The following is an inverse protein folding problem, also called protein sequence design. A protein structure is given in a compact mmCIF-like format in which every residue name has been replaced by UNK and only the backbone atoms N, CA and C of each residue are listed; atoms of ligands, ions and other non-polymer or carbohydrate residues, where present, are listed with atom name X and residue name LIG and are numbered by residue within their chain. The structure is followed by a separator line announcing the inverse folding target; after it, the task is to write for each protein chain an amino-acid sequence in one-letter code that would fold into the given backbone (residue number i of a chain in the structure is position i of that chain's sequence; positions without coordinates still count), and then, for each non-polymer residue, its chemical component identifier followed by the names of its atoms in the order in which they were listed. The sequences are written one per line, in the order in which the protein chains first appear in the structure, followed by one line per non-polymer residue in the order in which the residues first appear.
data_IF_578676259147
#
_entry.id   IF_578676259147
#
_cell.length_a   1.000
_cell.length_b   1.000
_cell.length_c   1.000
_cell.angle_alpha   90.00
_cell.angle_beta   90.00
_cell.angle_gamma   90.00
#
_symmetry.space_group_name_H-M   'P 1'
#
loop_
_entity.id
_entity.type
_entity.pdbx_description
1 polymer ?
#
# COMPACT_ATOMS: atom_id res chain seq x y z
N UNK A 1 13.70 2.29 5.03
CA UNK A 1 13.62 3.33 5.30
C UNK A 1 12.12 4.15 4.30
N UNK A 2 11.41 4.86 4.53
CA UNK A 2 10.51 5.13 3.44
C UNK A 2 9.56 6.35 4.47
N UNK A 3 8.25 6.79 3.44
CA UNK A 3 7.83 7.36 4.09
C UNK A 3 6.03 6.91 3.74
N UNK A 4 5.65 7.38 5.42
CA UNK A 4 3.80 6.95 5.23
C UNK A 4 3.03 7.93 5.15
N UNK A 5 2.10 7.95 4.28
CA UNK A 5 1.20 9.05 4.24
C UNK A 5 -0.09 8.88 4.05
N UNK A 6 -0.78 8.47 5.39
CA UNK A 6 -2.26 8.89 5.75
C UNK A 6 -2.94 9.36 4.58
N UNK A 7 -4.59 9.01 4.22
CA UNK A 7 -5.19 9.58 3.35
C UNK A 7 -5.48 10.54 3.98
N UNK A 8 -6.02 10.33 5.78
CA UNK A 8 -6.73 11.99 6.02
C UNK A 8 -5.83 13.00 6.28
N UNK A 9 -6.10 14.02 5.80
CA UNK A 9 -5.67 15.08 5.89
C UNK A 9 -4.32 15.08 4.70
N UNK A 10 -4.57 14.22 3.43
CA UNK A 10 -3.48 14.55 2.58
C UNK A 10 -3.83 15.50 1.82
N UNK A 11 -3.08 16.33 1.26
CA UNK A 11 -2.82 17.36 0.43
C UNK A 11 -3.39 17.13 -0.84
N UNK A 12 -3.61 17.83 -1.67
CA UNK A 12 -3.90 17.53 -3.37
C UNK A 12 -3.09 17.45 -4.02
N UNK A 13 -1.84 18.28 -3.70
CA UNK A 13 -0.12 17.87 -4.66
C UNK A 13 0.42 16.91 -3.97
N UNK A 14 0.33 16.14 -2.75
CA UNK A 14 0.63 15.14 -2.47
C UNK A 14 -0.15 13.94 -3.08
N UNK A 15 -0.99 13.96 -3.43
CA UNK A 15 -2.44 12.80 -3.65
C UNK A 15 -1.76 12.52 -5.16
N UNK A 16 -2.15 13.83 -5.96
CA UNK A 16 -1.57 14.15 -7.64
C UNK A 16 -0.73 13.32 -8.03
N UNK A 17 0.67 13.51 -7.11
CA UNK A 17 2.26 13.02 -6.88
C UNK A 17 1.85 11.28 -7.12
N UNK A 18 1.39 11.08 -5.89
CA UNK A 18 0.84 9.63 -6.04
C UNK A 18 -0.04 8.62 -6.79
N UNK A 19 -0.95 9.76 -7.60
CA UNK A 19 -1.77 9.26 -8.59
C UNK A 19 -0.56 9.13 -10.07
N UNK A 20 0.52 10.21 -10.34
CA UNK A 20 1.50 9.92 -11.63
C UNK A 20 2.13 8.77 -11.14
N UNK A 21 2.96 8.56 -10.23
CA UNK A 21 3.61 7.27 -9.32
C UNK A 21 2.86 6.05 -10.01
N UNK A 22 1.54 6.40 -9.82
CA UNK A 22 0.87 4.49 -9.75
C UNK A 22 0.56 4.19 -8.57
N UNK A 23 0.89 5.31 -7.65
CA UNK A 23 0.75 4.29 -6.24
C UNK A 23 -0.46 4.74 -5.39
N UNK A 24 -1.09 5.72 -5.73
CA UNK A 24 -2.00 5.98 -4.60
C UNK A 24 -3.53 4.90 -5.79
N UNK A 25 -4.52 4.42 -4.80
CA UNK A 25 -5.63 3.55 -5.52
C UNK A 25 -6.86 4.64 -4.27
N UNK A 26 -7.57 4.29 -5.78
CA UNK A 26 -9.12 5.31 -5.49
C UNK A 26 -10.06 4.73 -4.45
N UNK A 27 -10.94 5.76 -4.29
CA UNK A 27 -12.44 5.46 -3.48
C UNK A 27 -12.84 3.81 -4.13
N UNK A 28 -13.28 2.57 -3.37
CA UNK A 28 -13.17 1.58 -4.02
C UNK A 28 -14.77 1.43 -4.96
N UNK A 29 -14.45 0.63 -5.65
CA UNK A 29 -15.52 0.33 -6.61
C UNK A 29 -16.97 -0.09 -6.05
N UNK A 30 -17.85 -0.24 -7.22
CA UNK A 30 -19.12 -0.10 -6.27
C UNK A 30 -19.64 -1.27 -5.52
N UNK A 31 -18.74 -2.25 -5.88
CA UNK A 31 -18.51 -3.76 -5.20
C UNK A 31 -17.83 -3.61 -3.53
N UNK A 32 -16.64 -2.63 -3.69
CA UNK A 32 -16.44 -2.34 -2.62
C UNK A 32 -17.20 -1.50 -1.77
N UNK A 33 -18.03 -0.68 -2.47
CA UNK A 33 -18.93 -0.30 -1.23
C UNK A 33 -20.39 -0.98 -0.62
N UNK A 34 -20.59 -1.82 -1.79
CA UNK A 34 -21.55 -2.61 -1.24
C UNK A 34 -21.81 -3.84 -0.55
N UNK A 35 -20.10 -4.50 -0.58
CA UNK A 35 -19.50 -4.86 0.62
C UNK A 35 -19.23 -4.51 2.01
N UNK A 36 -19.32 -3.07 2.06
CA UNK A 36 -19.23 -2.24 3.08
C UNK A 36 -17.51 -1.92 3.19
N UNK A 37 -16.94 -2.23 2.75
CA UNK A 37 -15.54 -2.26 2.88
C UNK A 37 -14.96 -0.91 2.71
N UNK A 38 -15.91 -0.02 2.57
CA UNK A 38 -15.33 1.53 1.62
C UNK A 38 -16.16 2.28 3.46
N UNK A 39 -16.38 1.63 4.15
CA UNK A 39 -16.98 2.14 5.40
C UNK A 39 -15.98 2.97 6.18
N UNK A 40 -16.17 4.38 6.78
CA UNK A 40 -15.61 5.31 6.78
C UNK A 40 -14.19 6.30 6.14
N UNK A 41 -14.33 5.74 4.98
CA UNK A 41 -13.22 6.63 4.03
C UNK A 41 -13.71 7.90 4.23
N UNK A 42 -12.24 8.66 4.00
CA UNK A 42 -10.88 7.83 3.86
C UNK A 42 -10.05 7.74 5.36
N UNK A 43 -10.68 7.63 6.39
CA UNK A 43 -9.79 7.46 8.16
C UNK A 43 -9.67 6.01 7.91
N UNK A 44 -8.70 5.65 8.96
CA UNK A 44 -7.69 4.90 9.06
C UNK A 44 -6.80 4.12 7.60
N UNK A 45 -7.10 4.66 6.36
CA UNK A 45 -6.35 4.47 5.12
C UNK A 45 -4.65 5.08 5.00
N UNK A 46 -3.89 4.38 4.45
CA UNK A 46 -2.78 4.95 4.17
C UNK A 46 -1.94 4.31 3.16
N UNK A 47 -0.55 4.70 2.72
CA UNK A 47 -0.24 4.11 2.08
C UNK A 47 1.75 4.54 2.04
N UNK A 48 2.13 3.69 2.48
CA UNK A 48 3.85 3.35 2.69
C UNK A 48 4.15 3.13 1.48
N UNK A 49 5.81 4.12 0.95
CA UNK A 49 6.96 3.57 0.20
C UNK A 49 8.04 3.49 0.62
N UNK A 50 8.63 3.01 0.09
CA UNK A 50 10.45 2.94 0.16
C UNK A 50 11.15 4.09 -0.23
N UNK A 51 12.00 4.75 -0.02
CA UNK A 51 12.61 6.03 -0.68
C UNK A 51 13.00 5.63 -2.64
N UNK A 52 13.43 4.22 -2.83
CA UNK A 52 13.47 3.63 -3.57
C UNK A 52 12.86 3.75 -4.64
N UNK A 53 10.94 3.71 -4.28
CA UNK A 53 9.92 3.36 -4.95
C UNK A 53 9.72 2.16 -5.67
N UNK A 54 10.77 1.17 -4.89
CA UNK A 54 10.60 -0.37 -5.34
C UNK A 54 9.79 -1.38 -4.38
N UNK A 55 9.49 -0.69 -3.22
CA UNK A 55 8.53 -1.15 -2.55
C UNK A 55 7.43 -0.43 -1.82
N UNK A 56 6.15 -1.08 -1.61
CA UNK A 56 4.88 -0.18 -1.18
C UNK A 56 4.18 -1.01 -0.77
N UNK A 57 3.16 -0.27 0.50
CA UNK A 57 2.26 -0.76 1.37
C UNK A 57 0.77 -0.47 1.46
N UNK A 58 0.02 -0.42 0.96
CA UNK A 58 -1.49 -0.08 1.08
C UNK A 58 -1.96 -0.56 2.39
N UNK A 59 -2.73 0.41 3.15
CA UNK A 59 -3.25 -0.10 4.48
C UNK A 59 -4.70 0.23 4.36
N UNK A 60 -5.37 -0.61 4.90
CA UNK A 60 -6.71 -0.73 4.91
C UNK A 60 -7.66 -0.51 3.04
N UNK A 61 -7.00 -0.89 2.52
CA UNK A 61 -7.90 -0.46 1.15
C UNK A 61 -8.80 -1.32 0.79
N UNK A 62 -8.73 -2.65 0.39
CA UNK A 62 -9.79 -3.80 0.70
C UNK A 62 -9.15 -4.77 1.77
N UNK A 63 -7.95 -5.11 1.32
CA UNK A 63 -7.37 -5.63 2.99
C UNK A 63 -6.83 -4.79 3.50
N UNK A 64 -6.41 -5.63 5.33
CA UNK A 64 -5.81 -4.61 6.03
C UNK A 64 -4.17 -3.97 5.30
N UNK A 65 -3.58 -5.16 5.00
CA UNK A 65 -2.46 -4.80 4.10
C UNK A 65 -2.36 -5.39 2.72
N UNK A 66 -1.70 -4.77 1.79
CA UNK A 66 -1.63 -4.84 0.46
C UNK A 66 -0.07 -4.76 0.58
N UNK A 67 0.70 -6.02 0.35
CA UNK A 67 2.44 -5.13 0.38
C UNK A 67 2.72 -5.72 -1.48
N UNK A 68 3.14 -4.56 -1.66
CA UNK A 68 3.79 -4.88 -2.81
C UNK A 68 5.52 -4.69 -3.33
N UNK A 69 5.79 -5.15 -3.93
CA UNK A 69 7.25 -5.31 -4.22
C UNK A 69 7.49 -5.48 -6.04
N UNK A 70 7.99 -4.47 -6.45
CA UNK A 70 8.08 -3.48 -7.99
C UNK A 70 9.48 -3.29 -8.72
N UNK A 71 9.81 -4.06 -9.66
CA UNK A 71 11.26 -2.50 -9.79
C UNK A 71 11.26 -2.46 -11.51
N UNK A 72 11.91 -1.79 -12.38
CA UNK A 72 12.01 -1.75 -13.74
C UNK A 72 12.83 -2.71 -14.01
N UNK A 73 12.38 -3.42 -15.20
CA UNK A 73 13.03 -4.55 -15.83
C UNK A 73 12.68 -5.96 -15.29
N UNK A 74 13.35 -7.26 -15.86
CA UNK A 74 12.73 -8.50 -15.26
C UNK A 74 13.52 -8.93 -14.20
N UNK A 75 14.02 -8.53 -13.36
CA UNK A 75 14.36 -9.72 -12.28
C UNK A 75 13.90 -9.53 -11.63
N UNK A 76 13.10 -10.91 -11.45
CA UNK A 76 11.70 -11.24 -10.39
C UNK A 76 12.99 -11.92 -8.96
N UNK A 77 13.86 -12.09 -8.98
CA UNK A 77 14.38 -12.84 -8.20
C UNK A 77 14.58 -11.74 -7.14
N UNK A 78 15.06 -10.50 -7.73
CA UNK A 78 15.18 -9.26 -6.63
C UNK A 78 14.03 -9.36 -6.15
N UNK A 79 13.26 -8.76 -6.76
CA UNK A 79 11.52 -8.58 -6.30
C UNK A 79 10.68 -9.66 -5.19
N UNK A 80 11.19 -10.57 -5.49
CA UNK A 80 10.70 -11.92 -5.13
C UNK A 80 11.17 -11.47 -3.55
N UNK A 81 12.20 -11.66 -3.65
CA UNK A 81 13.47 -11.40 -1.86
C UNK A 81 12.93 -10.58 -1.45
N UNK A 82 12.91 -9.28 -2.11
CA UNK A 82 12.28 -7.96 -1.12
C UNK A 82 10.93 -8.15 -0.42
N UNK A 83 10.08 -8.85 -1.18
CA UNK A 83 8.96 -9.12 -0.71
C UNK A 83 8.80 -10.14 0.41
N UNK A 84 9.90 -10.98 0.52
CA UNK A 84 9.56 -12.06 1.19
C UNK A 84 9.98 -11.68 2.50
N UNK A 85 11.28 -10.81 2.88
CA UNK A 85 12.23 -10.15 3.49
C UNK A 85 11.23 -9.15 4.22
N UNK A 86 10.00 -8.88 4.04
CA UNK A 86 9.58 -7.30 4.00
C UNK A 86 8.47 -8.13 4.63
N UNK A 87 7.68 -9.29 4.55
CA UNK A 87 6.64 -10.19 4.85
C UNK A 87 7.10 -10.85 5.90
N UNK A 88 8.24 -11.14 6.10
CA UNK A 88 8.68 -12.16 7.31
C UNK A 88 8.65 -10.93 8.31
N UNK A 89 9.56 -9.68 8.23
CA UNK A 89 9.82 -8.84 9.33
C UNK A 89 8.20 -8.24 10.07
N UNK A 90 7.57 -8.30 8.84
CA UNK A 90 6.03 -7.12 9.62
C UNK A 90 5.26 -8.57 10.65
N UNK A 91 5.33 -9.70 10.10
CA UNK A 91 5.00 -10.95 10.80
C UNK A 91 5.37 -11.02 12.25
N UNK A 92 6.74 -10.83 11.88
CA UNK A 92 7.06 -10.64 13.92
C UNK A 92 6.94 -9.85 14.51
N UNK A 93 6.22 -9.12 14.04
CA UNK A 93 5.74 -7.73 14.91
C UNK A 93 3.60 -7.60 14.88
N UNK A 94 3.50 -8.08 13.60
CA UNK A 94 2.07 -8.53 13.48
C UNK A 94 1.66 -9.58 13.33
N UNK A 95 1.14 -10.67 14.10
CA UNK A 95 0.79 -12.04 13.56
C UNK A 95 -0.24 -12.37 12.65
N UNK A 96 -0.19 -12.49 11.11
CA UNK A 96 -1.37 -13.05 10.02
C UNK A 96 -2.15 -13.77 10.84
N UNK A 97 -3.12 -13.35 10.26
CA UNK A 97 -4.23 -14.89 10.24
C UNK A 97 -4.32 -15.77 9.12
N UNK A 98 -3.87 -17.05 9.07
CA UNK A 98 -3.40 -17.98 8.46
C UNK A 98 -4.72 -19.08 8.29
#
# INVERSE_FOLDING_TARGET
KGTFYPLTGMSKEVQQKLIDDHFLFKEGDRFLQAANACRFWPTGRGIFHNDAKTFLVWCNEEDHLRIISMQMGGDLGQVYRRLVTAVNEIEKRLPFSH
#
